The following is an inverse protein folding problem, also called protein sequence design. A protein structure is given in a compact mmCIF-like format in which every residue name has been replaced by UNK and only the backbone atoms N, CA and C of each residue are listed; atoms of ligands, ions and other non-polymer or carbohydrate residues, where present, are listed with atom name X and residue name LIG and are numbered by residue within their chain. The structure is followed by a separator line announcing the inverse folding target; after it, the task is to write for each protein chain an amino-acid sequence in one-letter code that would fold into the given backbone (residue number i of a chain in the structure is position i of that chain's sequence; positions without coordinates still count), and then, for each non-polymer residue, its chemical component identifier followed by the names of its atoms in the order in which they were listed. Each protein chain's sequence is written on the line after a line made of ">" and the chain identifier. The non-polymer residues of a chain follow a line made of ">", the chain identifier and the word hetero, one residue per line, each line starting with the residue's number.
data_IF_507051947484
#
_entry.id   IF_507051947484
#
_cell.length_a   1.000
_cell.length_b   1.000
_cell.length_c   1.000
_cell.angle_alpha   90.00
_cell.angle_beta   90.00
_cell.angle_gamma   90.00
#
_symmetry.space_group_name_H-M   'P 1'
#
loop_
_entity.id
_entity.type
_entity.pdbx_description
1 polymer ?
#
# COMPACT_ATOMS: atom_id res chain seq x y z
N UNK A 1 18.33 -9.45 8.58
CA UNK A 1 18.18 -8.59 8.05
C UNK A 1 17.09 -8.70 7.65
N UNK A 2 16.71 -8.54 7.36
CA UNK A 2 16.29 -8.29 7.21
C UNK A 2 15.45 -7.66 6.90
N UNK A 3 15.44 -7.46 6.93
CA UNK A 3 15.01 -6.40 7.07
C UNK A 3 13.31 -6.51 6.86
N UNK A 4 12.61 -6.50 7.31
CA UNK A 4 11.83 -6.55 7.24
C UNK A 4 10.87 -5.29 6.45
N UNK A 5 11.78 -5.35 5.57
CA UNK A 5 10.82 -4.12 4.91
C UNK A 5 9.58 -4.49 3.75
N UNK A 6 9.25 -6.24 3.99
CA UNK A 6 8.09 -6.08 3.75
C UNK A 6 6.94 -6.06 3.85
N UNK A 7 6.76 -5.57 5.28
CA UNK A 7 5.23 -4.17 5.43
C UNK A 7 5.13 -3.27 4.51
N UNK A 8 5.95 -2.73 3.91
CA UNK A 8 5.98 -1.60 3.68
C UNK A 8 6.08 -1.38 1.97
N UNK A 9 5.65 -0.42 1.45
CA UNK A 9 6.28 0.00 0.28
C UNK A 9 6.49 1.50 0.33
N UNK A 10 7.62 1.96 -0.50
CA UNK A 10 7.55 3.60 -0.60
C UNK A 10 7.82 3.63 -1.90
N UNK A 11 6.39 4.68 -2.38
CA UNK A 11 6.23 5.00 -3.62
C UNK A 11 7.17 6.28 -4.73
N UNK A 12 7.44 6.67 -3.54
CA UNK A 12 8.62 8.11 -3.71
C UNK A 12 9.11 8.22 -4.78
N UNK A 13 9.91 6.85 -5.26
CA UNK A 13 10.90 7.35 -6.15
C UNK A 13 10.04 6.27 -7.98
N UNK A 14 8.94 6.42 -7.72
CA UNK A 14 8.37 5.47 -8.83
C UNK A 14 7.79 6.54 -9.35
N UNK A 15 7.88 6.49 -10.78
CA UNK A 15 6.88 7.59 -12.01
C UNK A 15 5.26 6.53 -11.68
N UNK A 16 4.26 7.99 -11.81
CA UNK A 16 3.20 7.72 -11.34
C UNK A 16 2.26 6.65 -12.43
N UNK A 17 2.79 6.42 -13.57
CA UNK A 17 2.43 5.33 -14.49
C UNK A 17 3.10 4.43 -13.91
N UNK A 18 3.70 3.93 -12.92
CA UNK A 18 3.95 2.18 -12.50
C UNK A 18 3.64 2.64 -11.13
N UNK A 19 2.87 3.33 -10.42
CA UNK A 19 2.31 2.85 -9.09
C UNK A 19 1.40 2.07 -9.04
N UNK A 20 0.44 2.09 -9.92
CA UNK A 20 -0.46 1.21 -10.18
C UNK A 20 0.02 -0.14 -10.35
N UNK A 21 0.87 -0.43 -11.36
CA UNK A 21 1.07 -2.07 -11.29
C UNK A 21 1.93 -3.00 -9.80
N UNK A 22 2.92 -1.72 -9.48
CA UNK A 22 3.37 -1.39 -8.22
C UNK A 22 2.77 -1.93 -6.98
N UNK A 23 1.97 -0.62 -7.23
CA UNK A 23 0.99 -1.60 -5.69
C UNK A 23 -0.23 -3.06 -5.54
N UNK A 24 -0.39 -3.63 -6.90
CA UNK A 24 -0.86 -4.01 -7.03
C UNK A 24 -0.05 -5.50 -6.45
N UNK A 25 0.96 -5.85 -7.42
CA UNK A 25 2.04 -6.66 -7.20
C UNK A 25 2.05 -6.44 -5.29
N UNK A 26 2.31 -5.22 -4.88
CA UNK A 26 2.68 -5.80 -3.58
C UNK A 26 1.66 -6.07 -2.46
N UNK A 27 0.80 -5.79 -2.70
CA UNK A 27 -0.60 -6.49 -2.44
C UNK A 27 -0.46 -7.78 -2.50
N UNK A 28 -0.11 -8.42 -3.53
CA UNK A 28 -0.20 -9.71 -3.74
C UNK A 28 0.76 -10.52 -3.11
N UNK A 29 1.86 -9.67 -3.13
CA UNK A 29 2.88 -10.47 -2.71
C UNK A 29 2.85 -10.28 -0.73
N UNK A 30 2.04 -9.31 -0.42
CA UNK A 30 1.75 -9.38 1.02
C UNK A 30 0.57 -10.35 1.47
N UNK A 31 -0.48 -10.47 1.02
CA UNK A 31 -1.34 -11.80 1.20
C UNK A 31 -0.31 -12.97 0.86
N UNK A 32 0.33 -13.07 0.25
CA UNK A 32 0.87 -14.83 0.07
C UNK A 32 1.91 -14.54 1.00
N UNK A 33 2.35 -13.46 2.22
CA UNK A 33 3.28 -13.78 3.23
C UNK A 33 2.05 -13.80 4.30
N UNK A 34 0.77 -13.39 4.12
CA UNK A 34 -0.17 -14.02 5.87
C UNK A 34 0.30 -12.38 6.49
N UNK A 35 0.42 -10.86 5.68
CA UNK A 35 0.37 -10.04 6.25
C UNK A 35 -0.49 -9.33 6.58
N UNK A 36 -1.43 -9.09 7.31
CA UNK A 36 -2.72 -8.27 7.83
C UNK A 36 -2.44 -7.50 7.95
N UNK A 37 -1.21 -6.44 7.71
CA UNK A 37 -1.97 -4.88 7.30
C UNK A 37 -0.19 -4.50 6.84
N UNK A 38 -0.53 -3.59 5.77
CA UNK A 38 0.62 -3.16 5.09
C UNK A 38 1.02 -1.76 5.28
N UNK A 39 1.99 -0.88 4.96
CA UNK A 39 1.67 0.37 4.66
C UNK A 39 2.47 0.79 3.45
N UNK A 40 1.52 1.60 2.95
CA UNK A 40 1.68 2.27 1.53
C UNK A 40 2.18 3.99 1.93
N UNK A 41 3.51 4.29 1.28
CA UNK A 41 4.12 5.98 1.44
C UNK A 41 4.03 6.28 -0.01
N UNK A 42 3.31 7.37 -0.24
CA UNK A 42 2.70 7.85 -1.77
C UNK A 42 3.26 9.36 -1.09
N UNK A 43 3.87 9.85 -0.62
CA UNK A 43 4.77 10.93 -0.16
C UNK A 43 3.00 12.04 0.29
N UNK A 44 3.80 13.02 0.29
CA UNK A 44 3.24 14.18 1.09
C UNK A 44 2.58 14.89 0.01
N UNK A 45 3.44 15.36 -1.19
CA UNK A 45 3.44 16.90 -1.84
C UNK A 45 1.81 16.43 -2.80
N UNK A 46 2.19 16.61 -4.27
CA UNK A 46 0.64 16.01 -4.94
C UNK A 46 -0.25 14.78 -4.88
N UNK A 47 -0.89 15.37 -4.85
CA UNK A 47 -2.24 13.99 -4.72
C UNK A 47 -2.44 12.67 -5.36
N UNK A 48 -1.30 12.98 -6.48
CA UNK A 48 -1.85 12.03 -7.38
C UNK A 48 -1.40 10.55 -7.30
N UNK A 49 -0.61 10.16 -6.66
CA UNK A 49 0.06 8.40 -5.91
C UNK A 49 -1.15 8.49 -4.84
N UNK A 50 -0.92 8.99 -3.78
CA UNK A 50 -2.32 8.70 -2.86
C UNK A 50 -4.02 8.72 -3.97
N UNK A 51 -4.02 9.06 -4.69
CA UNK A 51 -5.43 8.75 -5.47
C UNK A 51 -5.30 7.48 -6.23
N UNK A 52 -4.21 7.71 -7.17
CA UNK A 52 -4.01 5.89 -7.62
C UNK A 52 -4.01 4.91 -6.34
N UNK A 53 -3.57 4.82 -5.29
CA UNK A 53 -3.15 3.61 -4.23
C UNK A 53 -4.66 4.03 -4.01
N UNK A 54 -5.68 4.39 -3.60
CA UNK A 54 -6.99 4.18 -2.98
C UNK A 54 -7.60 4.17 -3.68
N UNK A 55 -7.42 4.47 -4.87
CA UNK A 55 -8.67 4.10 -6.09
C UNK A 55 -8.32 2.49 -5.97
N UNK A 56 -7.02 2.13 -6.37
CA UNK A 56 -7.17 0.53 -5.97
C UNK A 56 -7.00 -0.28 -4.86
N UNK A 57 -7.22 0.26 -3.60
CA UNK A 57 -7.15 -0.07 -2.25
C UNK A 57 -8.82 -0.49 -2.21
N UNK A 58 -9.34 0.40 -2.66
CA UNK A 58 -10.71 0.67 -2.42
C UNK A 58 -11.76 -0.38 -3.33
N UNK A 59 -11.14 -0.86 -4.44
CA UNK A 59 -11.65 -1.66 -4.93
C UNK A 59 -11.36 -3.50 -5.10
N UNK A 60 -10.06 -3.48 -4.54
CA UNK A 60 -9.20 -4.53 -4.09
C UNK A 60 -10.06 -5.56 -3.53
N UNK A 61 -10.25 -6.80 -3.61
CA UNK A 61 -10.63 -7.83 -3.41
C UNK A 61 -10.02 -8.55 -2.07
N UNK A 62 -9.03 -7.98 -2.24
CA UNK A 62 -8.20 -8.87 -0.58
C UNK A 62 -8.01 -7.79 0.84
N UNK A 63 -8.50 -6.71 -0.32
CA UNK A 63 -8.04 -5.39 0.96
C UNK A 63 -9.53 -5.46 2.06
N UNK A 64 -9.49 -5.47 3.24
CA UNK A 64 -10.56 -5.24 4.00
C UNK A 64 -10.91 -3.67 4.83
N UNK A 65 -10.13 -2.91 4.13
CA UNK A 65 -10.16 -1.78 4.68
C UNK A 65 -8.52 -0.99 4.82
N UNK A 66 -8.68 -0.08 4.86
CA UNK A 66 -7.28 1.28 5.09
C UNK A 66 -7.60 2.63 5.82
N UNK A 67 -6.96 3.26 6.28
CA UNK A 67 -6.65 4.78 6.97
C UNK A 67 -5.08 5.29 6.65
N UNK A 68 -5.56 6.73 6.66
CA UNK A 68 -4.51 7.32 6.41
C UNK A 68 -3.97 7.26 8.10
N UNK A 69 -2.52 7.17 7.41
CA UNK A 69 -1.19 7.39 8.77
C UNK A 69 -1.26 8.76 9.58
N UNK A 70 -1.93 8.06 11.42
CA UNK A 70 -1.96 9.68 11.68
C UNK A 70 -0.80 10.56 11.98
N UNK A 71 -0.33 9.68 12.15
CA UNK A 71 1.58 10.58 12.06
C UNK A 71 1.92 10.85 10.53
N UNK A 72 1.35 10.23 9.78
CA UNK A 72 2.36 10.99 8.48
C UNK A 72 1.27 10.44 7.44
N UNK A 73 0.97 11.98 7.20
CA UNK A 73 0.08 12.04 6.18
C UNK A 73 0.34 12.13 4.68
N UNK A 74 1.39 11.50 4.80
CA UNK A 74 1.97 10.82 3.07
C UNK A 74 2.05 9.06 3.08
N UNK A 75 1.36 8.81 4.19
CA UNK A 75 1.62 7.24 3.78
C UNK A 75 -0.61 6.67 4.40
N UNK A 76 -0.74 6.01 4.03
CA UNK A 76 -1.73 4.90 4.08
C UNK A 76 -1.98 3.73 4.95
N UNK A 77 -2.63 2.92 5.64
CA UNK A 77 -2.44 1.49 6.35
C UNK A 77 -2.86 1.44 5.57
N UNK A 78 -3.01 -0.16 5.41
CA UNK A 78 -3.85 -0.81 4.49
C UNK A 78 -4.06 -1.98 5.25
N UNK A 79 -5.23 -2.56 5.69
CA UNK A 79 -5.41 -4.17 6.05
C UNK A 79 -6.02 -4.84 5.53
N UNK A 80 -5.61 -6.06 5.28
CA UNK A 80 -5.45 -7.15 4.43
C UNK A 80 -6.69 -8.18 5.01
N UNK A 81 -7.28 -8.74 4.31
CA UNK A 81 -8.19 -10.03 4.48
C UNK A 81 -7.35 -11.18 4.96
N UNK A 82 -7.81 -11.62 5.88
CA UNK A 82 -6.80 -13.24 6.24
C UNK A 82 -7.57 -14.40 5.83
N UNK A 83 -6.80 -15.26 4.66
CA UNK A 83 -7.34 -16.00 4.65
C UNK A 83 -7.18 -17.32 5.70
N UNK A 84 -8.39 -17.80 6.49
CA UNK A 84 -8.62 -18.86 7.53
C UNK A 84 -8.50 -20.13 7.14
#
# INVERSE_FOLDING_TARGET
>A
MELELGDELDLHHFHPSDTGPVVNEFIRMSVEKGYGEIRIVHGKGKSVKKNIVRNIIESHPDVSGYRDDGSNWGATVVYLKKDI
#
